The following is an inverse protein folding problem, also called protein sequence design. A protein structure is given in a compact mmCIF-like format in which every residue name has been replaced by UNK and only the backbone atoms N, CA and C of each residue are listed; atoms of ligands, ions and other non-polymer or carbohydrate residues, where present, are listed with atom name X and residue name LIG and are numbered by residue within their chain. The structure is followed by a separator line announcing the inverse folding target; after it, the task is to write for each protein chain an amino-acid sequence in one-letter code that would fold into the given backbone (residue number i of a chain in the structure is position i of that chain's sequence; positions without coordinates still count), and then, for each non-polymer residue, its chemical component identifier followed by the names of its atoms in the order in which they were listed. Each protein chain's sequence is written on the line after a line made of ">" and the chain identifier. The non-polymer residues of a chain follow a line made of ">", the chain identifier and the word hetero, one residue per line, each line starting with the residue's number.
data_IF_023218201898
#
_entry.id   IF_023218201898
#
_cell.length_a   1.000
_cell.length_b   1.000
_cell.length_c   1.000
_cell.angle_alpha   90.00
_cell.angle_beta   90.00
_cell.angle_gamma   90.00
#
_symmetry.space_group_name_H-M   'P 1'
#
loop_
_entity.id
_entity.type
_entity.pdbx_description
1 polymer ?
#
# COMPACT_ATOMS: atom_id res chain seq x y z
N UNK A 1 -23.36 -2.79 27.73
CA UNK A 1 -22.53 -2.66 27.40
C UNK A 1 -22.29 -3.34 26.11
N UNK A 2 -22.28 -2.64 24.61
CA UNK A 2 -22.32 -2.85 23.01
C UNK A 2 -20.52 -2.74 23.26
N UNK A 3 -20.63 -3.93 22.54
CA UNK A 3 -19.07 -4.57 22.25
C UNK A 3 -18.68 -3.66 20.87
N UNK A 4 -18.07 -2.17 20.90
CA UNK A 4 -18.05 -1.65 20.22
C UNK A 4 -16.02 -2.10 19.97
N UNK A 5 -16.26 -3.48 18.62
CA UNK A 5 -15.19 -3.66 18.81
C UNK A 5 -14.16 -3.30 17.18
N UNK A 6 -13.59 -2.16 17.76
CA UNK A 6 -12.27 -2.32 16.73
C UNK A 6 -12.32 -1.74 15.27
N UNK A 7 -13.18 -1.38 14.86
CA UNK A 7 -12.64 -0.69 13.48
C UNK A 7 -11.44 0.61 13.76
N UNK A 8 -9.91 0.11 13.35
CA UNK A 8 -9.61 1.18 13.15
C UNK A 8 -9.58 2.70 12.91
N UNK A 9 -9.66 3.75 13.45
CA UNK A 9 -9.84 4.94 13.14
C UNK A 9 -8.21 5.54 12.14
N UNK A 10 -9.28 5.14 10.85
CA UNK A 10 -8.23 4.70 9.74
C UNK A 10 -8.39 6.85 9.70
N UNK A 11 -7.32 7.59 10.26
CA UNK A 11 -7.19 8.65 9.78
C UNK A 11 -6.53 8.85 8.96
N UNK A 12 -7.22 9.98 7.48
CA UNK A 12 -6.06 10.65 6.66
C UNK A 12 -4.97 11.19 7.38
N UNK A 13 -3.60 11.24 6.88
CA UNK A 13 -2.55 11.91 6.95
C UNK A 13 -2.50 13.30 7.01
N UNK A 14 -3.21 13.46 6.01
CA UNK A 14 -3.45 15.25 5.62
C UNK A 14 -4.50 15.76 6.26
N UNK A 15 -5.48 15.49 6.19
CA UNK A 15 -6.77 16.16 6.36
C UNK A 15 -6.97 15.74 7.69
N UNK A 16 -6.34 14.88 8.20
CA UNK A 16 -6.42 14.50 9.93
C UNK A 16 -8.43 13.71 10.24
N UNK A 17 -9.08 13.70 9.36
CA UNK A 17 -10.46 13.63 9.04
C UNK A 17 -10.74 11.60 9.10
N UNK A 18 -11.68 10.78 9.63
CA UNK A 18 -11.70 9.67 9.28
C UNK A 18 -12.11 9.33 7.84
N UNK A 19 -11.68 8.29 7.65
CA UNK A 19 -11.74 7.27 6.18
C UNK A 19 -13.11 6.55 6.32
N UNK A 20 -14.39 6.64 5.98
CA UNK A 20 -15.66 6.14 6.47
C UNK A 20 -15.57 4.38 5.53
N UNK A 21 -15.54 4.46 4.00
CA UNK A 21 -15.42 3.87 2.75
C UNK A 21 -14.02 3.40 1.99
N UNK A 22 -14.38 2.03 1.85
CA UNK A 22 -12.72 1.13 1.73
C UNK A 22 -12.37 2.26 -0.22
N UNK A 23 -13.45 2.76 -0.94
CA UNK A 23 -13.14 3.29 -2.04
C UNK A 23 -12.40 4.83 -2.23
N UNK A 24 -12.49 5.36 -1.35
CA UNK A 24 -11.63 6.66 -0.52
C UNK A 24 -10.68 6.45 0.01
N UNK A 25 -10.17 5.32 0.12
CA UNK A 25 -8.89 4.58 0.79
C UNK A 25 -7.57 4.77 0.25
N UNK A 26 -6.79 5.28 0.13
CA UNK A 26 -5.58 4.94 -0.62
C UNK A 26 -4.26 4.69 0.77
N UNK A 27 -3.92 3.54 0.45
CA UNK A 27 -2.37 2.95 1.66
C UNK A 27 -1.37 3.31 0.52
N UNK A 28 -0.18 4.48 1.15
CA UNK A 28 0.90 4.75 0.39
C UNK A 28 2.07 4.54 1.57
N UNK A 29 3.71 3.66 0.99
CA UNK A 29 4.36 3.49 1.54
C UNK A 29 5.34 4.83 1.21
N UNK A 30 6.13 5.05 3.08
CA UNK A 30 7.70 5.27 2.55
C UNK A 30 8.38 5.21 3.32
N UNK A 31 9.54 4.74 3.01
CA UNK A 31 11.11 4.09 3.78
C UNK A 31 10.56 3.54 5.03
N UNK A 32 9.36 2.57 4.71
CA UNK A 32 9.79 1.97 5.43
C UNK A 32 7.51 1.09 6.51
N UNK A 33 7.10 3.09 6.54
CA UNK A 33 6.46 3.47 7.25
C UNK A 33 4.81 3.37 6.26
N UNK A 34 3.79 3.02 6.41
CA UNK A 34 2.57 3.03 6.03
C UNK A 34 1.47 4.48 6.25
N UNK A 35 1.10 4.75 5.43
CA UNK A 35 0.24 6.07 5.75
C UNK A 35 -1.27 5.53 4.73
N UNK A 36 -1.56 6.10 5.28
CA UNK A 36 -3.41 6.06 4.70
C UNK A 36 -3.89 7.35 4.59
N UNK A 37 -4.14 7.41 3.07
CA UNK A 37 -5.12 8.96 2.55
C UNK A 37 -6.36 8.70 1.86
N UNK A 38 -7.12 10.17 1.97
CA UNK A 38 -8.35 9.74 1.04
C UNK A 38 -7.84 9.96 -0.02
N UNK A 39 -8.33 9.02 -1.03
CA UNK A 39 -8.31 9.62 -2.96
C UNK A 39 -7.99 10.65 -3.06
N UNK A 40 -8.83 11.77 -3.05
CA UNK A 40 -8.64 13.07 -3.27
C UNK A 40 -7.55 13.69 -2.87
N UNK A 41 -6.90 13.31 -1.84
CA UNK A 41 -6.01 14.45 -0.73
C UNK A 41 -4.80 13.66 -1.28
N UNK A 42 -4.79 12.62 -1.50
CA UNK A 42 -3.99 11.91 -2.19
C UNK A 42 -3.14 12.39 -3.46
N UNK A 43 -4.34 12.00 -4.41
CA UNK A 43 -3.71 12.65 -5.62
C UNK A 43 -3.68 14.20 -5.54
N UNK A 44 -3.68 14.96 -4.71
CA UNK A 44 -3.01 16.06 -4.86
C UNK A 44 -1.78 16.56 -3.85
N UNK A 45 -1.39 15.76 -2.80
CA UNK A 45 -0.46 15.26 -2.34
C UNK A 45 0.34 14.79 -3.32
N UNK A 46 0.65 14.23 -4.50
CA UNK A 46 1.34 13.48 -5.83
C UNK A 46 1.72 14.04 -6.61
N UNK A 47 0.98 15.39 -6.97
CA UNK A 47 0.85 16.34 -7.89
C UNK A 47 2.33 17.18 -7.28
N UNK A 48 1.58 17.55 -6.05
CA UNK A 48 2.71 18.34 -5.31
C UNK A 48 3.99 17.86 -4.87
N UNK A 49 4.09 16.66 -4.35
CA UNK A 49 5.17 15.79 -3.56
C UNK A 49 4.95 14.06 -3.92
N UNK A 50 5.63 13.54 -4.80
CA UNK A 50 5.33 12.45 -5.22
C UNK A 50 6.63 11.64 -4.95
N UNK A 51 6.44 11.78 -3.10
CA UNK A 51 7.20 11.06 -2.08
C UNK A 51 6.66 9.36 -1.43
N UNK A 52 5.27 9.08 -1.83
CA UNK A 52 4.63 8.03 -1.61
C UNK A 52 4.45 7.11 -2.60
N UNK A 53 4.95 5.79 -2.18
CA UNK A 53 4.19 4.74 -3.10
C UNK A 53 3.32 4.53 -3.21
N UNK A 54 1.91 4.67 -3.99
CA UNK A 54 0.41 3.97 -3.52
C UNK A 54 0.54 2.68 -3.24
N UNK A 55 -0.09 1.99 -3.09
CA UNK A 55 0.01 0.37 -2.38
C UNK A 55 -1.06 -0.80 -3.07
N UNK A 56 -2.33 0.20 -2.73
CA UNK A 56 -3.47 -0.67 -3.47
C UNK A 56 -3.51 0.11 -4.57
N UNK A 57 -2.82 0.62 -5.17
CA UNK A 57 -3.40 0.63 -6.40
C UNK A 57 -2.70 -0.06 -8.30
N UNK A 58 -3.58 0.16 -9.12
CA UNK A 58 -2.97 -0.98 -9.96
C UNK A 58 -1.52 -0.55 -10.67
N UNK A 59 -0.55 0.76 -10.13
CA UNK A 59 0.46 0.80 -9.96
C UNK A 59 1.44 -0.52 -9.23
N UNK A 60 0.66 -0.91 -7.88
CA UNK A 60 1.51 -1.91 -7.16
C UNK A 60 1.01 -3.15 -7.72
N UNK A 61 0.18 -3.34 -8.74
CA UNK A 61 0.13 -4.69 -9.28
C UNK A 61 1.14 -4.62 -10.87
N UNK A 62 1.30 -3.65 -11.15
CA UNK A 62 1.89 -3.47 -12.80
C UNK A 62 3.35 -3.82 -11.61
N UNK A 63 3.61 -3.19 -10.78
CA UNK A 63 5.10 -3.44 -10.17
C UNK A 63 5.45 -5.29 -9.56
N UNK A 64 4.22 -5.71 -9.06
CA UNK A 64 4.24 -7.14 -8.86
C UNK A 64 4.49 -8.01 -9.93
N UNK A 65 3.49 -7.98 -11.01
CA UNK A 65 4.10 -8.30 -12.03
C UNK A 65 5.63 -8.39 -12.87
N UNK A 66 5.88 -7.01 -12.97
CA UNK A 66 7.38 -6.86 -13.64
C UNK A 66 7.94 -7.13 -12.58
N UNK A 67 8.41 -7.46 -11.29
CA UNK A 67 9.21 -8.47 -10.38
C UNK A 67 9.22 -9.31 -10.41
N UNK A 68 8.34 -10.16 -10.50
CA UNK A 68 8.14 -11.27 -10.39
C UNK A 68 8.79 -11.79 -12.25
N UNK A 69 8.69 -10.97 -13.13
CA UNK A 69 8.86 -11.54 -14.54
C UNK A 69 10.51 -11.41 -14.51
N UNK A 70 11.12 -9.90 -14.18
CA UNK A 70 12.04 -9.89 -13.84
C UNK A 70 12.99 -10.53 -12.95
N UNK A 71 12.46 -10.69 -11.71
CA UNK A 71 12.90 -12.01 -10.45
C UNK A 71 13.15 -13.08 -11.10
N UNK A 72 12.17 -13.87 -11.55
CA UNK A 72 12.74 -15.14 -12.59
C UNK A 72 13.54 -15.05 -13.60
N UNK A 73 13.61 -14.01 -14.35
CA UNK A 73 14.78 -13.87 -14.96
C UNK A 73 16.12 -13.97 -14.55
N UNK A 74 16.10 -13.26 -13.44
CA UNK A 74 17.39 -13.02 -12.67
C UNK A 74 17.80 -14.56 -11.61
N UNK A 75 16.70 -15.15 -11.34
CA UNK A 75 17.11 -16.28 -10.78
C UNK A 75 17.57 -17.20 -11.77
N UNK A 76 17.55 -17.68 -13.09
CA UNK A 76 17.70 -18.00 -14.16
C UNK A 76 19.60 -17.90 -14.36
N UNK A 77 19.52 -16.83 -14.56
CA UNK A 77 21.23 -16.06 -14.62
C UNK A 77 21.82 -15.85 -13.98
N UNK A 78 21.63 -15.16 -12.81
CA UNK A 78 22.35 -15.11 -11.71
C UNK A 78 22.09 -15.13 -10.39
N UNK A 79 22.17 -16.02 -9.24
CA UNK A 79 20.79 -15.76 -8.16
C UNK A 79 22.32 -14.70 -7.70
N UNK A 80 21.17 -13.53 -7.19
CA UNK A 80 21.74 -12.33 -6.91
C UNK A 80 20.69 -12.16 -5.59
N UNK A 81 21.15 -11.29 -4.83
CA UNK A 81 20.82 -10.49 -3.37
C UNK A 81 19.84 -9.56 -4.16
N UNK A 82 19.89 -9.21 -5.03
CA UNK A 82 19.09 -8.36 -5.71
C UNK A 82 17.53 -8.61 -6.04
N UNK A 83 17.28 -10.14 -5.88
CA UNK A 83 15.80 -10.83 -5.94
C UNK A 83 15.30 -10.33 -4.45
N UNK A 84 15.62 -9.80 -3.56
CA UNK A 84 15.21 -8.98 -1.94
C UNK A 84 14.23 -8.41 -2.35
N UNK A 85 14.80 -7.33 -3.50
CA UNK A 85 13.89 -5.80 -3.69
C UNK A 85 12.96 -6.42 -4.06
N UNK A 86 12.45 -7.11 -5.20
CA UNK A 86 11.46 -8.08 -5.84
C UNK A 86 10.55 -8.30 -5.01
N UNK A 87 10.67 -8.49 -3.69
CA UNK A 87 9.88 -9.11 -2.65
C UNK A 87 9.33 -7.79 -2.18
N UNK A 88 10.06 -6.70 -2.22
CA UNK A 88 9.25 -5.84 -0.93
C UNK A 88 7.77 -5.28 -1.56
N UNK A 89 7.61 -4.79 -2.84
CA UNK A 89 6.04 -4.55 -3.95
C UNK A 89 5.07 -6.00 -3.17
N UNK A 90 5.71 -7.14 -2.97
CA UNK A 90 4.97 -8.55 -2.42
C UNK A 90 4.56 -8.16 -1.30
N UNK A 91 5.70 -7.98 -0.54
CA UNK A 91 5.19 -7.61 1.19
C UNK A 91 4.24 -6.97 1.55
N UNK A 92 4.96 -5.70 1.06
CA UNK A 92 3.78 -4.07 1.30
C UNK A 92 2.35 -4.33 0.48
N UNK A 93 2.01 -5.39 -0.46
CA UNK A 93 0.66 -5.49 -0.68
C UNK A 93 0.03 -6.53 0.32
N UNK A 94 0.47 -7.58 1.12
CA UNK A 94 0.21 -8.18 1.99
C UNK A 94 0.10 -7.56 3.15
N UNK A 95 0.73 -6.73 3.82
CA UNK A 95 1.03 -5.95 4.37
C UNK A 95 -0.41 -4.91 4.60
N UNK A 96 -0.59 -4.57 3.40
CA UNK A 96 -1.42 -2.93 3.19
C UNK A 96 -3.08 -4.27 3.67
N UNK A 97 -2.79 -5.35 2.64
CA UNK A 97 -4.26 -5.63 3.08
C UNK A 97 -4.78 -6.11 4.56
N UNK A 98 -3.12 -6.65 5.17
CA UNK A 98 -3.87 -7.21 6.58
C UNK A 98 -4.53 -6.19 7.79
N UNK A 99 -3.01 -4.83 7.84
CA UNK A 99 -3.78 -3.88 8.59
C UNK A 99 -4.82 -3.35 8.12
N UNK A 100 -4.93 -3.10 7.10
CA UNK A 100 -5.57 -1.94 6.69
C UNK A 100 -6.90 -2.25 5.57
N UNK A 101 -7.00 -2.95 4.78
CA UNK A 101 -8.43 -3.57 3.83
C UNK A 101 -9.16 -4.50 4.53
N UNK A 102 -8.40 -5.64 5.05
CA UNK A 102 -9.03 -6.48 6.14
C UNK A 102 -10.07 -5.57 7.08
N UNK A 103 -10.26 -4.30 7.40
CA UNK A 103 -10.84 -3.76 8.51
C UNK A 103 -12.48 -2.94 7.66
N UNK A 104 -11.65 -2.61 6.35
CA UNK A 104 -13.40 -2.53 5.20
C UNK A 104 -13.83 -3.76 4.46
N UNK A 105 -13.70 -4.84 4.89
CA UNK A 105 -14.11 -5.98 4.00
C UNK A 105 -15.03 -6.73 4.51
N UNK A 106 -16.01 -6.35 5.98
CA UNK A 106 -17.03 -6.54 6.54
C UNK A 106 -18.03 -5.85 6.33
#
# INVERSE_FOLDING_TARGET
>A
MERNEMQPPFICHICKKRIARKKDLITAARYCRMYVFHSDCFKRQQVCIPRFIPMNTLFNFFLIIYGLIFGSILMITEPSIILVIFLFPILYRFLSYYYVERFFST
#
